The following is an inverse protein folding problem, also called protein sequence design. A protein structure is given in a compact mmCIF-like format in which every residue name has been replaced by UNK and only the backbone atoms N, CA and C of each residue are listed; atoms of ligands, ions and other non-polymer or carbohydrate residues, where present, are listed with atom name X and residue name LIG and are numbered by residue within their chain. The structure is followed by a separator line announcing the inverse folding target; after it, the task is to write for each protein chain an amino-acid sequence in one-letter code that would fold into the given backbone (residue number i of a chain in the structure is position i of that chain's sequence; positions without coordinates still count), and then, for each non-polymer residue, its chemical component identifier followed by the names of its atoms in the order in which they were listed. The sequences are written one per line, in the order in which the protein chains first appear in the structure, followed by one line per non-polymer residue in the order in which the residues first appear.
data_IF_037113093748
#
_entry.id   IF_037113093748
#
_cell.length_a   1.000
_cell.length_b   1.000
_cell.length_c   1.000
_cell.angle_alpha   90.00
_cell.angle_beta   90.00
_cell.angle_gamma   90.00
#
_symmetry.space_group_name_H-M   'P 1'
#
loop_
_entity.id
_entity.type
_entity.pdbx_description
1 polymer ?
#
# COMPACT_ATOMS: atom_id res chain seq x y z
N UNK A 1 -16.58 13.07 18.04
CA UNK A 1 -16.82 12.34 19.38
C UNK A 1 -17.81 11.04 19.07
N UNK A 2 -16.81 10.00 19.63
CA UNK A 2 -17.36 8.58 18.66
C UNK A 2 -18.99 8.24 19.68
N UNK A 3 -19.61 8.15 19.07
CA UNK A 3 -20.89 7.15 19.96
C UNK A 3 -20.65 6.08 20.75
N UNK A 4 -21.22 6.34 21.78
CA UNK A 4 -21.03 4.84 22.99
C UNK A 4 -21.99 3.90 21.90
N UNK A 5 -20.73 2.74 22.48
CA UNK A 5 -21.66 1.29 21.27
C UNK A 5 -22.60 0.92 22.55
N UNK A 6 -23.35 0.27 21.52
CA UNK A 6 -24.60 -0.33 21.61
C UNK A 6 -24.25 -1.30 22.90
N UNK A 7 -24.88 -1.96 23.35
CA UNK A 7 -25.07 -3.07 24.68
C UNK A 7 -24.84 -4.51 24.01
N UNK A 8 -25.31 -4.69 22.37
CA UNK A 8 -24.87 -6.15 21.88
C UNK A 8 -23.99 -6.00 21.21
N UNK A 9 -22.86 -4.48 20.79
CA UNK A 9 -21.69 -4.74 20.55
C UNK A 9 -20.86 -5.08 21.33
N UNK A 10 -20.84 -4.47 22.29
CA UNK A 10 -19.69 -4.79 24.05
C UNK A 10 -19.97 -6.23 24.34
N UNK A 11 -21.38 -6.64 23.93
CA UNK A 11 -20.57 -8.16 24.18
C UNK A 11 -20.14 -9.08 23.48
N UNK A 12 -20.74 -8.57 22.22
CA UNK A 12 -20.15 -9.45 20.75
C UNK A 12 -18.49 -9.14 20.77
N UNK A 13 -17.85 -7.58 21.43
CA UNK A 13 -16.60 -7.69 21.82
C UNK A 13 -16.22 -8.19 22.67
N UNK A 14 -16.24 -8.71 23.91
CA UNK A 14 -16.24 -9.13 24.52
C UNK A 14 -15.62 -10.73 24.85
N UNK A 15 -17.01 -11.47 23.72
CA UNK A 15 -16.83 -12.61 23.29
C UNK A 15 -15.40 -12.52 22.14
N UNK A 16 -15.38 -11.61 21.50
CA UNK A 16 -14.57 -11.68 20.19
C UNK A 16 -13.00 -11.95 20.98
N UNK A 17 -12.88 -10.79 21.90
CA UNK A 17 -11.71 -10.77 22.83
C UNK A 17 -11.23 -12.07 23.68
N UNK A 18 -12.06 -12.32 24.26
CA UNK A 18 -11.73 -13.52 25.05
C UNK A 18 -11.34 -14.93 23.92
N UNK A 19 -11.68 -15.23 22.81
CA UNK A 19 -12.03 -16.24 21.60
C UNK A 19 -10.56 -15.81 20.74
N UNK A 20 -10.55 -14.85 20.67
CA UNK A 20 -9.62 -14.13 19.54
C UNK A 20 -8.67 -13.28 19.31
N UNK A 21 -9.34 -12.29 20.11
CA UNK A 21 -8.34 -11.12 20.26
C UNK A 21 -7.25 -11.12 21.21
N UNK A 22 -7.53 -11.62 22.74
CA UNK A 22 -6.61 -12.39 23.80
C UNK A 22 -5.12 -13.33 23.22
N UNK A 23 -5.82 -14.31 22.33
CA UNK A 23 -5.41 -14.81 21.89
C UNK A 23 -4.00 -14.10 20.65
N UNK A 24 -4.15 -12.97 20.07
CA UNK A 24 -3.33 -12.38 19.22
C UNK A 24 -2.76 -11.67 19.98
N UNK A 25 -2.80 -11.13 20.62
CA UNK A 25 -2.05 -10.19 21.85
C UNK A 25 -1.27 -10.96 22.65
N UNK A 26 -1.24 -11.95 22.88
CA UNK A 26 -0.52 -13.33 23.92
C UNK A 26 0.52 -13.51 22.72
N UNK A 27 0.47 -13.84 21.46
CA UNK A 27 1.55 -14.23 20.61
C UNK A 27 2.03 -13.23 20.06
N UNK A 28 2.12 -11.86 20.27
CA UNK A 28 2.87 -11.05 19.83
C UNK A 28 3.85 -10.35 21.54
N UNK A 29 3.69 -11.85 22.50
CA UNK A 29 4.38 -11.40 23.41
C UNK A 29 3.55 -10.44 25.40
N UNK A 30 2.42 -10.24 24.60
CA UNK A 30 0.99 -9.67 25.64
C UNK A 30 1.70 -8.17 26.02
N UNK A 31 2.56 -7.89 26.05
CA UNK A 31 3.59 -6.26 26.78
C UNK A 31 3.82 -5.38 25.62
N UNK A 32 3.18 -5.87 24.50
CA UNK A 32 3.36 -4.72 23.33
C UNK A 32 2.50 -3.29 23.58
N UNK A 33 3.17 -2.15 23.50
CA UNK A 33 2.33 -1.12 23.83
C UNK A 33 1.54 -0.45 22.64
N UNK A 34 2.49 -0.66 21.27
CA UNK A 34 2.01 -0.23 19.90
C UNK A 34 3.15 -0.69 19.00
N UNK A 35 2.68 -0.96 17.64
CA UNK A 35 4.05 -1.05 16.67
C UNK A 35 4.17 0.42 15.97
N UNK A 36 5.13 0.54 15.49
CA UNK A 36 5.41 1.79 14.49
C UNK A 36 5.23 1.22 13.04
N UNK A 37 4.66 1.63 12.20
CA UNK A 37 4.93 1.17 10.84
C UNK A 37 5.48 2.22 9.98
N UNK A 38 6.25 1.86 9.13
CA UNK A 38 6.67 2.90 8.26
C UNK A 38 7.53 2.37 6.97
N UNK A 39 8.02 3.39 6.19
CA UNK A 39 8.57 2.68 4.98
C UNK A 39 8.34 2.50 3.73
N UNK A 40 6.54 2.10 3.84
CA UNK A 40 5.70 1.08 3.23
C UNK A 40 4.10 1.29 3.76
N UNK A 41 3.31 1.97 3.09
CA UNK A 41 1.77 1.97 3.32
C UNK A 41 1.10 0.58 3.76
N UNK A 42 0.44 1.24 5.40
CA UNK A 42 -0.46 0.42 5.99
C UNK A 42 -1.66 0.21 5.10
N UNK A 43 -2.32 -0.55 4.97
CA UNK A 43 -3.42 -1.12 4.41
C UNK A 43 -4.69 -0.58 5.75
N UNK A 44 -5.46 0.66 5.34
CA UNK A 44 -6.25 1.10 6.36
C UNK A 44 -7.23 0.08 7.10
N UNK A 45 -7.63 -0.60 6.60
CA UNK A 45 -8.62 -2.33 6.99
C UNK A 45 -7.90 -3.16 7.77
N UNK A 46 -6.65 -2.95 7.45
CA UNK A 46 -5.47 -4.20 8.38
C UNK A 46 -5.35 -2.86 9.86
N UNK A 47 -5.09 -1.97 10.05
CA UNK A 47 -4.77 -0.71 10.82
C UNK A 47 -6.27 -0.78 11.84
N UNK A 48 -7.34 -0.70 11.03
CA UNK A 48 -8.61 -0.68 11.70
C UNK A 48 -8.93 -2.14 12.60
N UNK A 49 -8.51 -3.20 12.00
CA UNK A 49 -8.81 -4.81 12.20
C UNK A 49 -7.94 -4.68 13.55
N UNK A 50 -6.76 -4.57 13.46
CA UNK A 50 -5.55 -4.40 14.84
C UNK A 50 -5.64 -3.68 15.90
N UNK A 51 -6.50 -2.05 15.51
CA UNK A 51 -6.90 -1.02 16.74
C UNK A 51 -8.10 -2.09 17.43
N UNK A 52 -8.94 -3.08 16.68
CA UNK A 52 -10.51 -3.32 17.22
C UNK A 52 -9.59 -4.41 17.92
N UNK A 53 -8.33 -5.16 17.61
CA UNK A 53 -8.15 -6.23 18.60
C UNK A 53 -7.14 -5.68 19.55
N UNK A 54 -7.22 -4.01 19.70
CA UNK A 54 -6.51 -3.80 20.63
C UNK A 54 -5.04 -3.37 20.89
N UNK A 55 -4.80 -3.60 19.49
CA UNK A 55 -2.97 -3.43 19.60
C UNK A 55 -3.12 -2.33 18.53
N UNK A 56 -2.46 -1.48 19.02
CA UNK A 56 -2.31 -0.31 18.32
C UNK A 56 -1.35 0.09 17.47
N UNK A 57 -0.70 0.31 16.26
CA UNK A 57 -0.19 0.66 15.30
C UNK A 57 -0.06 2.03 14.69
N UNK A 58 1.08 2.57 14.97
CA UNK A 58 1.18 3.97 14.51
C UNK A 58 2.17 4.15 13.50
N UNK A 59 1.74 4.67 12.25
CA UNK A 59 2.10 4.83 11.09
C UNK A 59 3.00 6.18 11.46
N UNK A 60 4.13 6.16 10.27
CA UNK A 60 5.42 7.15 10.30
C UNK A 60 5.78 7.44 8.73
N UNK A 61 6.25 8.21 8.49
CA UNK A 61 6.77 9.11 7.16
C UNK A 61 8.11 9.48 7.35
N UNK A 62 8.87 8.96 6.38
CA UNK A 62 10.50 10.10 6.15
C UNK A 62 10.93 8.90 5.36
N UNK A 63 12.25 9.62 5.10
CA UNK A 63 13.19 8.75 3.99
C UNK A 63 14.71 8.83 4.55
N UNK A 64 15.76 8.03 4.11
CA UNK A 64 16.94 8.35 4.72
C UNK A 64 17.83 9.96 4.74
N UNK A 65 16.93 10.94 3.61
CA UNK A 65 17.58 12.11 3.50
C UNK A 65 16.86 12.85 4.92
N UNK A 66 16.03 12.68 5.34
CA UNK A 66 15.25 13.24 6.70
C UNK A 66 15.53 12.45 7.88
N UNK A 67 16.70 11.66 7.87
CA UNK A 67 17.32 11.11 9.22
C UNK A 67 16.26 10.81 10.55
N UNK A 68 15.31 9.92 10.38
CA UNK A 68 14.62 9.14 9.22
C UNK A 68 13.37 9.91 8.84
N UNK A 69 12.83 10.31 10.31
CA UNK A 69 10.76 10.54 10.39
C UNK A 69 10.92 11.96 10.36
N UNK A 70 9.58 12.35 9.33
CA UNK A 70 9.08 13.72 8.99
C UNK A 70 7.78 13.62 9.98
N UNK A 71 7.13 12.67 10.08
CA UNK A 71 5.40 12.69 10.39
C UNK A 71 5.64 11.09 10.96
N UNK A 72 4.74 11.45 12.41
CA UNK A 72 3.72 10.20 12.87
C UNK A 72 2.71 10.24 13.61
N UNK A 73 1.92 9.48 13.59
CA UNK A 73 0.86 9.54 14.33
C UNK A 73 1.39 8.66 16.17
N UNK A 74 0.42 9.51 16.94
CA UNK A 74 0.39 9.41 18.23
C UNK A 74 0.01 8.72 18.82
N UNK A 75 0.15 8.17 19.98
CA UNK A 75 -0.67 7.21 20.79
C UNK A 75 -2.06 7.66 21.57
N UNK A 76 -1.86 9.12 21.38
CA UNK A 76 -3.42 9.64 21.72
C UNK A 76 -4.15 10.90 20.58
N UNK A 77 -3.77 10.52 19.57
CA UNK A 77 -3.97 11.14 18.13
C UNK A 77 -3.75 10.68 16.99
N UNK A 78 -4.21 9.38 16.90
CA UNK A 78 -4.07 8.33 15.60
C UNK A 78 -5.14 9.07 14.18
N UNK A 79 -4.50 9.07 13.68
CA UNK A 79 -5.97 9.20 12.30
C UNK A 79 -5.08 8.00 11.36
N UNK A 80 -5.87 6.90 10.88
CA UNK A 80 -5.97 5.81 10.44
C UNK A 80 -5.93 6.22 9.06
N UNK A 81 -4.78 6.18 7.88
CA UNK A 81 -5.00 6.04 6.91
C UNK A 81 -3.86 7.64 6.38
N UNK A 82 -3.20 7.93 7.61
CA UNK A 82 -2.53 8.98 7.40
C UNK A 82 -1.14 8.61 8.05
N UNK A 83 0.11 9.63 7.77
CA UNK A 83 1.15 9.46 8.38
C UNK A 83 1.28 10.30 9.62
N UNK A 84 0.04 11.16 10.27
CA UNK A 84 0.40 11.79 11.23
C UNK A 84 0.62 13.47 11.08
N UNK A 85 1.07 14.03 12.17
CA UNK A 85 1.57 15.23 11.87
C UNK A 85 2.67 15.23 11.67
N UNK A 86 3.23 16.19 11.16
CA UNK A 86 4.94 16.45 11.51
C UNK A 86 5.50 16.44 13.28
N UNK A 87 6.34 16.11 13.31
CA UNK A 87 7.70 15.93 14.30
C UNK A 87 8.19 17.06 14.94
N UNK A 88 8.34 17.76 16.00
CA UNK A 88 8.35 19.21 16.40
C UNK A 88 9.38 19.45 15.38
N UNK A 89 9.74 20.74 15.04
CA UNK A 89 10.77 21.21 14.13
C UNK A 89 10.77 21.04 12.78
N UNK A 90 10.22 20.31 12.70
CA UNK A 90 9.67 19.83 10.94
C UNK A 90 8.76 20.35 10.01
N UNK A 91 8.99 21.31 9.18
CA UNK A 91 7.83 21.75 8.18
C UNK A 91 7.14 21.19 7.13
N UNK A 92 6.23 20.99 6.65
CA UNK A 92 5.40 20.30 5.34
C UNK A 92 5.19 21.51 4.82
N UNK A 93 5.26 20.88 3.69
CA UNK A 93 4.50 21.93 2.17
C UNK A 93 4.15 21.07 0.76
N UNK A 94 2.67 21.34 0.91
CA UNK A 94 2.28 20.67 -0.64
C UNK A 94 2.18 21.77 -1.27
N UNK A 95 3.86 21.14 -2.74
CA UNK A 95 3.57 21.67 -4.04
C UNK A 95 1.97 22.04 -4.83
N UNK A 96 2.35 22.50 -5.41
CA UNK A 96 0.84 22.91 -7.13
C UNK A 96 0.33 21.51 -7.46
N UNK A 97 1.80 20.66 -7.64
CA UNK A 97 1.80 19.37 -8.33
C UNK A 97 1.64 18.27 -7.75
N UNK A 98 1.08 19.01 -6.17
CA UNK A 98 1.11 17.99 -5.05
C UNK A 98 2.18 17.28 -4.11
N UNK A 99 3.42 17.62 -4.24
CA UNK A 99 4.28 17.21 -4.26
C UNK A 99 4.81 17.63 -2.98
N UNK A 100 5.12 16.48 -2.12
CA UNK A 100 5.28 16.61 -0.53
C UNK A 100 7.04 17.24 -0.56
N UNK A 101 6.70 18.21 0.20
CA UNK A 101 8.34 19.19 0.72
C UNK A 101 7.97 18.90 2.12
N UNK A 102 9.45 19.17 2.47
CA UNK A 102 9.89 18.90 4.02
C UNK A 102 11.04 19.51 4.35
N UNK A 103 11.08 20.40 5.64
CA UNK A 103 12.12 21.70 6.02
C UNK A 103 12.45 21.26 7.26
N UNK A 104 13.49 21.47 7.79
CA UNK A 104 13.73 20.85 9.29
C UNK A 104 15.43 20.82 9.50
N UNK A 105 15.62 20.24 10.50
CA UNK A 105 17.07 20.42 11.16
C UNK A 105 17.77 18.88 10.79
N UNK A 106 16.57 17.87 10.68
CA UNK A 106 16.95 16.98 10.12
C UNK A 106 16.77 16.29 8.33
N UNK A 107 16.71 17.21 7.81
CA UNK A 107 17.21 17.01 6.43
C UNK A 107 18.64 17.14 6.18
N UNK A 108 18.47 15.98 5.23
CA UNK A 108 20.50 15.99 5.06
C UNK A 108 20.75 17.02 4.62
N UNK A 109 22.53 17.39 4.81
CA UNK A 109 22.77 18.79 3.38
C UNK A 109 23.25 18.13 2.36
N UNK A 110 22.76 17.42 1.97
CA UNK A 110 23.37 17.00 0.52
C UNK A 110 23.62 15.61 0.17
N UNK A 111 23.54 15.25 -1.10
CA UNK A 111 24.05 13.93 -1.81
C UNK A 111 25.82 14.28 -1.55
N UNK A 112 26.26 12.97 -1.09
CA UNK A 112 27.68 12.77 -1.10
C UNK A 112 28.85 12.75 -2.43
N UNK A 113 29.42 13.87 -3.30
CA UNK A 113 29.85 14.37 -4.02
C UNK A 113 28.76 14.68 -4.77
N UNK A 114 27.73 14.96 -4.95
CA UNK A 114 26.28 14.98 -6.29
C UNK A 114 26.33 16.25 -5.40
N UNK A 115 26.60 17.70 -6.29
CA UNK A 115 26.03 18.98 -6.01
C UNK A 115 25.16 19.15 -6.76
N UNK A 116 25.00 18.45 -7.84
CA UNK A 116 23.66 18.95 -8.60
C UNK A 116 23.01 18.20 -8.34
N UNK A 117 22.54 17.00 -7.97
CA UNK A 117 21.49 16.47 -7.31
C UNK A 117 21.13 16.69 -6.22
N UNK A 118 22.16 17.14 -5.11
CA UNK A 118 21.58 17.99 -3.99
C UNK A 118 21.01 19.26 -4.69
N UNK A 119 21.28 19.94 -5.44
CA UNK A 119 20.66 21.50 -5.81
C UNK A 119 19.37 20.95 -6.49
N UNK A 120 19.15 19.95 -6.99
CA UNK A 120 17.63 19.29 -7.58
C UNK A 120 16.54 19.22 -6.44
N UNK A 121 17.55 18.13 -5.19
CA UNK A 121 16.62 17.89 -3.95
C UNK A 121 16.28 18.68 -3.33
N UNK A 122 17.47 19.96 -2.77
CA UNK A 122 16.93 20.76 -1.64
C UNK A 122 17.24 22.19 -2.57
N UNK A 123 15.93 23.02 -2.04
CA UNK A 123 16.20 24.22 -2.91
C UNK A 123 16.54 25.43 -2.07
N UNK A 124 16.93 26.56 -2.54
CA UNK A 124 17.68 27.52 -1.85
C UNK A 124 16.53 28.16 -0.33
N UNK A 125 15.68 27.97 -0.27
CA UNK A 125 15.03 27.80 0.95
C UNK A 125 15.36 26.69 1.96
N UNK A 126 15.88 25.64 1.37
CA UNK A 126 15.87 24.52 2.23
C UNK A 126 15.03 23.68 2.38
N UNK A 127 13.94 23.87 1.22
CA UNK A 127 12.94 22.56 1.37
C UNK A 127 13.15 21.37 0.25
N UNK A 128 13.34 20.53 0.76
CA UNK A 128 13.42 19.23 0.49
C UNK A 128 12.66 18.44 0.15
N UNK A 129 12.62 18.73 -1.48
CA UNK A 129 11.42 17.57 -2.49
C UNK A 129 11.89 16.24 -2.27
N UNK A 130 10.76 15.40 -1.80
CA UNK A 130 11.20 13.95 -1.05
C UNK A 130 10.64 13.17 -2.32
N UNK A 131 10.03 13.78 -3.93
CA UNK A 131 9.96 12.65 -4.78
C UNK A 131 8.02 12.01 -4.25
N UNK A 132 7.61 12.07 -3.05
CA UNK A 132 6.24 11.31 -2.81
C UNK A 132 5.21 12.62 -3.06
N UNK A 133 3.77 11.81 -3.39
CA UNK A 133 2.66 13.08 -3.78
C UNK A 133 1.78 13.00 -2.32
N UNK A 134 1.47 14.10 -1.74
CA UNK A 134 0.47 14.14 -0.55
C UNK A 134 -0.36 14.77 -0.47
N UNK A 135 -1.64 14.73 0.93
CA UNK A 135 -2.50 16.14 1.10
C UNK A 135 -2.23 16.07 2.30
N UNK A 136 -2.07 17.44 2.56
CA UNK A 136 -2.52 17.66 4.29
C UNK A 136 -3.90 18.27 4.72
N UNK A 137 -4.32 17.39 5.52
CA UNK A 137 -6.05 17.70 6.38
C UNK A 137 -5.94 19.02 7.06
N UNK A 138 -6.98 19.89 7.07
CA UNK A 138 -7.05 21.15 8.20
C UNK A 138 -6.42 20.98 9.31
N UNK A 139 -6.48 19.66 10.31
CA UNK A 139 -5.19 19.63 11.22
C UNK A 139 -3.91 19.00 10.84
N UNK A 140 -3.53 19.30 9.68
CA UNK A 140 -2.41 18.87 9.83
C UNK A 140 -1.59 17.88 9.60
N UNK A 141 -2.72 16.63 9.47
CA UNK A 141 -1.96 14.89 9.30
C UNK A 141 -1.38 15.11 7.83
N UNK A 142 -0.64 14.56 7.56
CA UNK A 142 -0.10 13.65 6.14
C UNK A 142 -0.61 12.91 5.92
N UNK A 143 -1.60 12.90 4.07
CA UNK A 143 -1.19 11.35 4.11
C UNK A 143 -0.79 11.51 2.69
N UNK A 144 -0.11 10.17 2.88
CA UNK A 144 0.77 10.14 1.33
C UNK A 144 -0.18 9.30 0.51
N UNK A 145 0.02 9.80 -1.14
CA UNK A 145 -1.05 9.49 -2.01
C UNK A 145 -0.31 8.48 -3.31
N UNK A 146 0.72 8.69 -2.92
CA UNK A 146 1.90 7.70 -4.32
C UNK A 146 3.28 8.28 -4.31
N UNK A 147 3.93 7.82 -5.32
CA UNK A 147 5.19 8.71 -5.26
C UNK A 147 5.16 9.28 -7.22
N UNK A 148 5.92 10.48 -6.93
CA UNK A 148 5.65 10.62 -8.03
C UNK A 148 5.99 10.01 -9.64
N UNK A 149 7.43 9.45 -9.33
CA UNK A 149 7.83 8.90 -10.38
C UNK A 149 7.06 7.43 -10.56
N UNK A 150 6.20 6.60 -10.01
CA UNK A 150 5.35 5.59 -9.92
C UNK A 150 3.82 5.85 -10.55
N UNK A 151 3.77 7.36 -10.69
CA UNK A 151 2.15 7.81 -11.75
C UNK A 151 2.08 7.26 -12.51
N UNK A 152 1.07 6.43 -12.90
CA UNK A 152 0.32 6.47 -13.96
C UNK A 152 -0.27 7.47 -14.58
N UNK A 153 0.34 8.01 -15.93
CA UNK A 153 -0.02 9.13 -16.82
C UNK A 153 -0.57 8.37 -18.20
N UNK A 154 -1.94 8.42 -17.88
CA UNK A 154 -3.04 6.92 -19.55
C UNK A 154 -2.95 8.27 -20.32
N UNK A 155 -3.06 7.68 -21.59
CA UNK A 155 -2.31 8.29 -23.16
C UNK A 155 -4.01 9.51 -22.68
N UNK A 156 -4.98 9.72 -22.39
CA UNK A 156 -5.83 10.34 -21.94
C UNK A 156 -5.43 11.48 -21.34
N UNK A 157 -4.42 11.19 -20.48
CA UNK A 157 -3.79 12.52 -19.27
C UNK A 157 -4.24 12.47 -18.07
N UNK A 158 -4.66 11.52 -17.48
CA UNK A 158 -5.24 11.55 -16.52
C UNK A 158 -4.11 10.45 -15.76
N UNK A 159 -3.99 11.15 -14.40
CA UNK A 159 -2.80 10.62 -13.38
C UNK A 159 -3.50 9.46 -12.48
N UNK A 160 -3.36 8.48 -12.51
CA UNK A 160 -3.48 7.33 -11.36
C UNK A 160 -2.65 7.27 -10.33
N UNK A 161 -2.49 6.65 -9.22
CA UNK A 161 -2.46 6.43 -8.27
C UNK A 161 -2.21 5.53 -8.13
N UNK A 162 -1.16 4.07 -8.34
CA UNK A 162 -1.24 3.07 -8.42
C UNK A 162 -0.95 1.94 -6.81
N UNK A 163 -0.19 3.05 -6.51
CA UNK A 163 -0.71 2.23 -4.94
C UNK A 163 -1.64 2.34 -3.72
N UNK A 164 -2.74 2.86 -3.97
CA UNK A 164 -4.08 3.02 -2.61
C UNK A 164 -4.66 1.90 -3.54
N UNK A 165 -4.54 1.44 -5.04
CA UNK A 165 -5.64 0.59 -5.35
C UNK A 165 -4.87 -0.40 -5.20
N UNK A 166 -3.44 -0.83 -5.64
CA UNK A 166 -2.61 -1.84 -5.01
C UNK A 166 -2.74 -2.84 -3.62
N UNK A 167 -2.72 -1.91 -2.88
CA UNK A 167 -3.00 -1.88 -1.23
C UNK A 167 -4.34 -2.57 -1.39
N UNK A 168 -5.34 -2.04 -1.74
CA UNK A 168 -6.43 -2.71 -1.87
C UNK A 168 -7.06 -3.82 -2.23
N UNK A 169 -6.38 -4.17 -3.43
CA UNK A 169 -6.17 -5.25 -4.09
C UNK A 169 -6.00 -6.62 -3.34
N UNK A 170 -4.66 -6.32 -2.21
CA UNK A 170 -4.05 -7.24 -1.42
C UNK A 170 -4.36 -7.05 -0.21
N UNK A 171 -5.40 -6.63 -0.04
CA UNK A 171 -6.43 -7.07 1.24
C UNK A 171 -7.61 -7.78 0.88
N UNK A 172 -7.51 -8.76 -0.23
CA UNK A 172 -8.11 -9.92 -0.40
C UNK A 172 -6.93 -11.35 -0.13
N UNK A 173 -8.00 -12.22 0.15
CA UNK A 173 -7.15 -12.93 1.18
C UNK A 173 -6.55 -14.24 0.13
N UNK A 174 -6.77 -14.00 -1.17
CA UNK A 174 -6.60 -14.37 -2.49
C UNK A 174 -5.70 -14.42 -3.34
N UNK A 175 -4.73 -13.04 -2.77
CA UNK A 175 -4.23 -12.34 -3.65
C UNK A 175 -2.96 -11.83 -2.76
N UNK A 176 -1.65 -12.76 -3.11
CA UNK A 176 -0.80 -11.88 -2.89
C UNK A 176 -0.06 -11.09 -3.12
N UNK A 177 0.26 -10.63 -4.24
CA UNK A 177 0.72 -9.24 -4.87
C UNK A 177 -0.60 -8.76 -5.97
N UNK A 178 -0.25 -7.55 -6.73
CA UNK A 178 -0.89 -6.65 -7.32
C UNK A 178 -0.23 -5.72 -7.76
N UNK A 179 -0.03 -5.28 -8.97
CA UNK A 179 1.04 -4.60 -9.91
C UNK A 179 -0.31 -3.84 -10.76
N UNK A 180 -0.15 -2.50 -10.76
CA UNK A 180 -0.95 -1.52 -11.39
C UNK A 180 -0.34 -0.81 -12.47
N UNK A 181 -0.71 -0.98 -13.75
CA UNK A 181 0.31 -1.03 -15.09
C UNK A 181 -0.65 0.22 -15.93
N UNK A 182 0.48 0.52 -17.27
CA UNK A 182 -0.78 1.50 -17.75
C UNK A 182 -0.25 2.83 -18.53
N UNK A 183 1.30 3.17 -17.88
CA UNK A 183 1.81 4.42 -18.30
C UNK A 183 1.36 4.71 -19.86
N UNK A 184 0.88 5.98 -20.09
CA UNK A 184 1.30 6.18 -21.89
C UNK A 184 0.13 5.08 -22.26
N UNK A 185 -0.52 4.17 -21.91
CA UNK A 185 -1.92 3.28 -22.17
C UNK A 185 -3.17 3.75 -22.37
N UNK A 186 -4.19 3.76 -23.05
CA UNK A 186 -5.40 4.06 -23.05
C UNK A 186 -6.01 3.82 -21.34
N UNK A 187 -5.40 2.71 -21.18
CA UNK A 187 -6.09 2.08 -19.64
C UNK A 187 -5.40 1.68 -18.59
N UNK A 188 -5.76 1.44 -17.55
CA UNK A 188 -4.66 0.88 -16.18
C UNK A 188 -5.41 -0.80 -16.70
N UNK A 189 -4.77 -1.37 -16.48
CA UNK A 189 -4.38 -2.68 -16.19
C UNK A 189 -3.69 -3.14 -15.16
N UNK A 190 -3.73 -4.44 -14.60
CA UNK A 190 -3.00 -5.24 -13.00
C UNK A 190 -2.66 -6.71 -13.40
N UNK A 191 -1.49 -7.01 -12.89
CA UNK A 191 -1.32 -8.18 -12.73
C UNK A 191 -1.50 -8.32 -11.54
N UNK A 192 -1.89 -9.89 -11.29
CA UNK A 192 -1.93 -10.26 -9.92
C UNK A 192 -1.28 -11.51 -9.75
N UNK A 193 -0.91 -11.63 -8.03
CA UNK A 193 0.00 -12.60 -7.82
C UNK A 193 -0.87 -13.59 -7.28
N UNK A 194 -1.37 -14.64 -7.00
CA UNK A 194 -2.29 -15.38 -6.63
C UNK A 194 -1.58 -15.93 -5.13
N UNK A 195 -1.94 -15.66 -4.07
CA UNK A 195 -1.76 -16.91 -2.87
C UNK A 195 -2.43 -18.37 -3.25
N UNK A 196 -1.32 -19.30 -3.80
CA UNK A 196 -1.65 -20.06 -3.87
C UNK A 196 -2.09 -21.20 -2.97
N UNK A 197 -2.19 -21.10 -1.79
CA UNK A 197 -2.35 -21.58 -0.79
C UNK A 197 -3.87 -21.86 -0.94
N UNK A 198 -4.61 -20.45 -0.29
CA UNK A 198 -5.76 -20.07 -0.37
C UNK A 198 -6.41 -20.39 -1.84
N UNK A 199 -5.72 -19.92 -2.82
CA UNK A 199 -6.87 -20.57 -3.86
C UNK A 199 -6.87 -22.01 -4.10
N UNK A 200 -5.77 -22.97 -4.17
CA UNK A 200 -5.97 -24.30 -3.59
C UNK A 200 -6.92 -24.51 -3.30
N UNK A 201 -7.00 -23.93 -1.50
CA UNK A 201 -8.46 -24.23 -0.88
C UNK A 201 -9.51 -24.05 -1.71
N UNK A 202 -9.57 -22.87 -1.60
CA UNK A 202 -10.89 -22.48 -2.26
C UNK A 202 -11.20 -23.20 -3.94
N UNK A 203 -10.30 -23.70 -4.71
CA UNK A 203 -10.89 -24.56 -5.85
C UNK A 203 -10.72 -25.99 -5.27
N UNK A 204 -10.60 -26.46 -4.35
CA UNK A 204 -10.68 -27.37 -3.59
C UNK A 204 -12.39 -27.95 -3.02
N UNK A 205 -12.38 -26.15 -2.15
CA UNK A 205 -14.04 -26.52 -1.97
C UNK A 205 -15.49 -26.26 -2.89
N UNK A 206 -14.80 -25.87 -3.99
CA UNK A 206 -15.46 -25.72 -5.00
C UNK A 206 -15.47 -26.88 -6.00
N UNK A 207 -14.99 -28.55 -5.94
CA UNK A 207 -14.39 -29.45 -6.52
C UNK A 207 -13.54 -29.38 -7.29
N UNK A 208 -12.96 -28.47 -7.97
CA UNK A 208 -11.76 -28.51 -8.71
C UNK A 208 -10.24 -29.46 -8.22
N UNK A 209 -10.32 -30.34 -8.54
CA UNK A 209 -9.44 -31.08 -8.54
C UNK A 209 -8.21 -30.94 -8.68
N UNK A 210 -7.71 -30.08 -9.90
CA UNK A 210 -6.13 -29.71 -10.30
C UNK A 210 -5.34 -29.15 -9.53
N UNK A 211 -4.23 -29.97 -8.77
CA UNK A 211 -3.14 -30.07 -7.81
C UNK A 211 -2.15 -29.45 -8.54
N UNK A 212 -1.78 -29.13 -9.86
CA UNK A 212 -0.88 -28.29 -10.79
C UNK A 212 -0.96 -27.03 -10.48
N UNK A 213 0.04 -26.26 -9.88
CA UNK A 213 -0.65 -24.58 -9.38
C UNK A 213 -0.36 -23.77 -11.19
N UNK A 214 -0.14 -23.78 -11.84
CA UNK A 214 0.07 -23.54 -13.12
C UNK A 214 -1.22 -23.77 -13.56
N UNK A 215 -1.65 -25.21 -14.28
CA UNK A 215 -2.99 -25.67 -14.27
C UNK A 215 -4.17 -25.14 -13.75
N UNK A 216 -3.74 -24.97 -12.14
CA UNK A 216 -5.08 -24.55 -11.23
C UNK A 216 -5.22 -22.98 -11.43
N UNK A 217 -4.08 -22.15 -11.42
CA UNK A 217 -4.40 -20.64 -11.86
C UNK A 217 -4.52 -20.61 -13.54
N UNK A 218 -4.55 -21.49 -14.57
CA UNK A 218 -5.42 -21.50 -15.90
C UNK A 218 -6.40 -21.86 -15.36
N UNK A 219 -7.47 -22.01 -14.57
CA UNK A 219 -8.73 -22.86 -14.63
C UNK A 219 -9.95 -21.69 -14.59
N UNK A 220 -10.82 -21.58 -15.30
CA UNK A 220 -11.59 -20.32 -15.80
C UNK A 220 -12.69 -19.97 -14.98
N UNK A 221 -12.52 -20.71 -13.49
CA UNK A 221 -13.18 -20.53 -12.52
C UNK A 221 -12.63 -19.49 -11.73
N UNK A 222 -11.21 -20.48 -11.15
CA UNK A 222 -10.22 -19.53 -10.86
C UNK A 222 -9.35 -17.88 -11.11
N UNK A 223 -9.29 -18.18 -11.90
CA UNK A 223 -9.32 -16.67 -13.21
C UNK A 223 -10.39 -15.78 -12.73
N UNK A 224 -12.14 -16.01 -13.11
CA UNK A 224 -13.14 -15.25 -12.49
C UNK A 224 -13.32 -15.37 -11.37
N UNK A 225 -13.18 -15.79 -10.30
CA UNK A 225 -12.75 -15.75 -8.93
C UNK A 225 -11.71 -14.57 -8.73
N UNK A 226 -10.53 -14.68 -9.16
CA UNK A 226 -9.44 -13.82 -8.88
C UNK A 226 -9.57 -12.33 -9.48
N UNK A 227 -10.59 -11.77 -10.67
CA UNK A 227 -10.68 -10.94 -11.31
C UNK A 227 -12.07 -10.35 -10.33
N UNK A 228 -13.10 -10.99 -10.02
CA UNK A 228 -14.10 -10.72 -9.18
C UNK A 228 -13.26 -10.27 -7.57
N UNK A 229 -12.57 -10.73 -7.06
CA UNK A 229 -11.83 -10.29 -6.21
C UNK A 229 -11.34 -8.40 -6.26
N UNK A 230 -10.47 -8.55 -7.33
CA UNK A 230 -9.98 -7.30 -8.26
C UNK A 230 -11.41 -6.36 -7.94
N UNK A 231 -12.20 -6.64 -8.84
CA UNK A 231 -13.49 -5.54 -8.90
C UNK A 231 -14.11 -5.16 -7.99
N UNK A 232 -14.45 -6.39 -6.94
CA UNK A 232 -14.73 -6.02 -5.91
C UNK A 232 -14.16 -5.16 -4.88
N UNK A 233 -12.73 -4.93 -4.74
CA UNK A 233 -11.69 -4.63 -4.16
C UNK A 233 -11.56 -2.91 -4.90
N UNK A 234 -11.68 -3.06 -5.98
CA UNK A 234 -11.76 -1.31 -6.55
C UNK A 234 -12.97 -0.75 -6.96
N UNK A 235 -13.80 -1.65 -6.12
CA UNK A 235 -14.90 -0.49 -6.46
C UNK A 235 -15.34 0.81 -5.74
N UNK A 236 -14.78 1.30 -4.46
CA UNK A 236 -14.52 2.43 -4.07
C UNK A 236 -13.99 3.39 -4.80
N UNK A 237 -13.07 3.13 -6.01
CA UNK A 237 -12.19 3.86 -6.61
C UNK A 237 -12.80 4.37 -7.71
N UNK A 238 -11.85 5.43 -8.71
CA UNK A 238 -13.04 6.13 -9.78
C UNK A 238 -12.86 5.56 -10.51
N UNK A 239 -13.69 5.96 -11.59
CA UNK A 239 -13.87 4.91 -12.61
C UNK A 239 -12.43 4.68 -13.51
N UNK A 240 -11.52 5.51 -13.87
CA UNK A 240 -10.94 5.64 -14.98
C UNK A 240 -9.55 5.36 -14.15
N UNK A 241 -9.90 4.97 -12.78
CA UNK A 241 -8.22 4.88 -11.81
C UNK A 241 -8.54 2.98 -11.74
N UNK A 242 -9.85 2.52 -12.39
CA UNK A 242 -10.29 0.87 -12.11
C UNK A 242 -9.34 0.39 -13.12
N UNK A 243 -8.51 -0.59 -13.26
CA UNK A 243 -8.10 -1.71 -14.33
C UNK A 243 -8.91 -2.35 -15.16
N UNK A 244 -8.97 -1.97 -16.30
CA UNK A 244 -9.94 -2.58 -17.22
C UNK A 244 -9.77 -4.35 -17.66
N UNK A 245 -8.46 -4.66 -17.67
CA UNK A 245 -7.98 -5.98 -18.14
C UNK A 245 -7.31 -6.53 -15.98
N UNK A 246 -7.10 -7.86 -16.11
CA UNK A 246 -6.73 -8.37 -15.00
C UNK A 246 -5.72 -9.79 -15.82
N UNK A 247 -4.45 -9.79 -15.48
CA UNK A 247 -3.60 -10.94 -15.75
C UNK A 247 -3.36 -11.45 -14.11
N UNK A 248 -3.35 -12.69 -14.20
CA UNK A 248 -3.03 -13.93 -13.28
C UNK A 248 -1.55 -14.26 -13.90
N UNK A 249 -0.70 -13.81 -12.50
CA UNK A 249 0.46 -14.72 -13.02
C UNK A 249 0.67 -15.96 -12.28
N UNK A 250 1.41 -16.85 -12.96
CA UNK A 250 2.00 -18.56 -12.46
C UNK A 250 2.74 -18.67 -11.52
N UNK A 251 3.38 -17.27 -11.03
CA UNK A 251 4.20 -17.77 -9.77
C UNK A 251 4.36 -16.42 -9.24
N UNK A 252 4.95 -16.67 -7.96
CA UNK A 252 5.25 -15.64 -6.66
C UNK A 252 6.45 -14.77 -7.38
N UNK A 253 6.43 -13.31 -7.04
CA UNK A 253 7.44 -12.69 -7.07
C UNK A 253 8.46 -12.98 -5.90
N UNK A 254 9.91 -13.11 -6.56
CA UNK A 254 11.06 -12.71 -5.47
C UNK A 254 11.95 -12.40 -5.51
N UNK A 255 13.23 -11.83 -4.51
CA UNK A 255 14.15 -11.50 -4.57
C UNK A 255 15.60 -12.04 -5.62
N UNK A 256 15.21 -13.05 -5.94
CA UNK A 256 16.18 -13.50 -6.59
C UNK A 256 15.72 -13.50 -8.16
N UNK A 257 14.38 -13.52 -8.40
CA UNK A 257 13.72 -12.91 -9.67
C UNK A 257 13.97 -11.43 -10.05
N UNK A 258 14.07 -10.86 -9.00
CA UNK A 258 14.53 -9.20 -9.61
C UNK A 258 13.48 -8.50 -9.06
N UNK A 259 11.66 -9.49 -9.04
CA UNK A 259 10.64 -8.32 -9.11
C UNK A 259 10.61 -7.71 -7.64
N UNK A 260 11.16 -8.23 -6.35
CA UNK A 260 11.21 -7.76 -5.18
C UNK A 260 13.01 -7.46 -4.59
N UNK A 261 12.66 -6.16 -3.92
CA UNK A 261 13.82 -5.46 -3.44
C UNK A 261 13.59 -6.67 -2.17
N UNK A 262 15.70 -6.62 -1.60
CA UNK A 262 15.76 -7.28 -0.09
C UNK A 262 15.08 -7.03 1.02
N UNK A 263 13.73 -5.57 0.71
CA UNK A 263 12.92 -5.25 1.63
C UNK A 263 11.42 -5.53 1.22
N UNK A 264 11.49 -7.06 0.43
CA UNK A 264 10.16 -7.00 0.01
C UNK A 264 9.29 -5.97 -1.02
N UNK A 265 9.76 -4.90 -1.39
CA UNK A 265 8.98 -4.13 -2.08
C UNK A 265 9.37 -4.32 -3.90
N UNK A 266 8.00 -4.26 -4.49
CA UNK A 266 8.15 -4.85 -5.93
C UNK A 266 8.68 -3.20 -6.80
N UNK A 267 9.50 -4.10 -7.30
CA UNK A 267 9.93 -3.15 -8.59
C UNK A 267 9.60 -2.82 -9.74
N UNK A 268 8.67 -1.95 -9.95
CA UNK A 268 7.69 -2.20 -11.22
C UNK A 268 7.83 -2.52 -12.53
N UNK A 269 9.57 -1.58 -12.63
CA UNK A 269 10.09 -1.99 -14.04
C UNK A 269 10.55 -3.10 -14.40
N UNK A 270 11.47 -3.66 -13.69
CA UNK A 270 11.69 -5.24 -13.40
C UNK A 270 10.04 -6.06 -13.87
N UNK A 271 8.88 -5.69 -13.49
CA UNK A 271 7.65 -6.31 -13.43
C UNK A 271 7.49 -6.32 -14.96
N UNK A 272 7.37 -4.87 -15.69
CA UNK A 272 6.86 -4.38 -16.92
C UNK A 272 8.04 -5.22 -17.95
N UNK A 273 8.97 -5.12 -17.81
CA UNK A 273 10.24 -5.82 -18.50
C UNK A 273 9.91 -7.38 -18.56
N UNK A 274 9.77 -8.15 -17.38
CA UNK A 274 9.65 -9.66 -17.35
C UNK A 274 7.97 -9.55 -18.22
N UNK A 275 7.19 -9.21 -17.83
CA UNK A 275 5.89 -9.98 -18.33
C UNK A 275 5.50 -9.17 -19.14
N UNK A 276 6.24 -8.55 -20.27
CA UNK A 276 5.94 -7.70 -21.80
C UNK A 276 5.00 -8.08 -22.26
N UNK A 277 5.00 -9.60 -22.52
CA UNK A 277 4.14 -10.39 -23.44
C UNK A 277 3.04 -10.38 -22.57
N UNK A 278 2.92 -10.76 -21.86
CA UNK A 278 1.49 -10.47 -20.94
C UNK A 278 0.81 -9.46 -20.73
N UNK A 279 1.36 -8.25 -20.69
CA UNK A 279 1.09 -6.72 -20.60
C UNK A 279 0.33 -6.31 -21.94
N UNK A 280 1.26 -6.63 -23.59
CA UNK A 280 1.04 -6.66 -24.43
C UNK A 280 -0.63 -7.32 -24.76
N UNK A 281 -0.63 -8.32 -24.69
CA UNK A 281 -2.03 -8.67 -24.72
C UNK A 281 -3.29 -8.84 -24.28
N UNK A 282 -3.15 -7.43 -23.44
CA UNK A 282 -4.17 -6.92 -22.53
C UNK A 282 -4.90 -5.61 -23.16
N UNK A 283 -3.90 -5.73 -24.40
CA UNK A 283 -3.99 -4.18 -24.90
C UNK A 283 -4.41 -4.45 -26.12
#
# INVERSE_FOLDING_TARGET
AGERPSLGLRLRRRVADRLVFSKVRAAIGGRLRFFVSGAAPLAPELARFFFGAGVTILEGYGLTETSPVTNVNRPDSIRIGTVGPPVPGTEIAIADDGAILVRGPQVMQGYFNLPEATAEAIDSDGWFRTGDIGELDADGYLKITDRKKDLLVTAGGKNIAPQPLENEIKTSRYIAEAVMLGDRRPYPIVLVVPDFDAIAGWAEAKGITERDRVALVRHPDVQAQLEREVERKVEPFARYEKPKKVAVLEREFSIEGGELTPTMKVRRRVVEERYAAVIEALY
#
